data_IF_288720296196
#
_entry.id   IF_288720296196
#
_cell.length_a   1.000
_cell.length_b   1.000
_cell.length_c   1.000
_cell.angle_alpha   90.00
_cell.angle_beta   90.00
_cell.angle_gamma   90.00
#
_symmetry.space_group_name_H-M   'P 1'
#
loop_
_entity.id
_entity.type
_entity.pdbx_description
1 polymer ?
#
# COMPACT_ATOMS: atom_id res chain seq x y z
N UNK A 1 19.49 1.65 3.83
CA UNK A 1 17.94 2.00 3.82
C UNK A 1 17.82 1.18 4.30
N UNK A 2 16.32 1.95 5.05
CA UNK A 2 15.11 0.59 5.50
C UNK A 2 13.97 0.54 4.91
N UNK A 3 13.51 -0.44 4.03
CA UNK A 3 12.04 -0.72 3.13
C UNK A 3 10.97 -1.17 3.78
N UNK A 4 9.56 -0.96 3.80
CA UNK A 4 8.50 -1.43 4.80
C UNK A 4 7.78 -1.64 3.17
N UNK A 5 8.03 -3.32 2.86
CA UNK A 5 6.87 -3.76 1.52
C UNK A 5 5.45 -3.97 2.34
N UNK A 6 4.65 -3.22 1.46
CA UNK A 6 3.13 -3.13 1.95
C UNK A 6 2.48 -4.06 1.10
N UNK A 7 1.45 -4.55 1.73
CA UNK A 7 -0.01 -5.34 1.41
C UNK A 7 -1.06 -4.50 1.95
N UNK A 8 -1.34 -3.34 0.78
CA UNK A 8 -2.52 -2.65 1.51
C UNK A 8 -3.81 -3.07 1.78
N UNK A 9 -4.23 -4.60 0.89
CA UNK A 9 -5.58 -5.13 1.49
C UNK A 9 -5.27 -5.59 2.58
N UNK A 10 -4.32 -5.97 3.12
CA UNK A 10 -3.77 -7.02 4.84
C UNK A 10 -3.76 -6.01 5.43
N UNK A 11 -3.29 -4.52 5.27
CA UNK A 11 -2.73 -3.43 6.35
C UNK A 11 -3.63 -2.50 6.22
N UNK A 12 -4.27 -2.14 5.34
CA UNK A 12 -4.98 -0.46 5.12
C UNK A 12 -6.40 -1.15 5.25
N UNK A 13 -6.49 -1.75 4.23
CA UNK A 13 -8.16 -2.43 4.32
C UNK A 13 -8.75 -3.48 5.67
N UNK A 14 -9.29 -3.47 6.65
CA UNK A 14 -9.51 -4.17 7.74
C UNK A 14 -10.82 -4.61 7.23
N UNK A 15 -11.24 -5.63 7.56
CA UNK A 15 -12.41 -6.58 7.86
C UNK A 15 -13.72 -5.72 7.46
N UNK A 16 -13.35 -5.01 8.91
CA UNK A 16 -14.65 -3.49 9.53
C UNK A 16 -14.28 -2.63 8.56
N UNK A 17 -13.52 -1.94 8.07
CA UNK A 17 -13.58 -0.55 6.78
C UNK A 17 -14.17 -1.45 5.39
N UNK A 18 -13.60 -2.50 5.27
CA UNK A 18 -14.13 -3.01 3.99
C UNK A 18 -15.63 -3.49 3.83
N UNK A 19 -16.62 -4.05 5.19
CA UNK A 19 -17.81 -4.24 5.64
C UNK A 19 -18.60 -2.60 5.05
N UNK A 20 -18.09 -1.88 5.78
CA UNK A 20 -18.51 -0.35 6.01
C UNK A 20 -18.83 0.34 4.44
N UNK A 21 -17.54 0.30 3.67
CA UNK A 21 -17.23 0.47 2.57
C UNK A 21 -18.26 -0.42 1.42
N UNK A 22 -18.26 -1.82 1.64
CA UNK A 22 -19.26 -2.49 0.87
C UNK A 22 -20.63 -2.03 0.53
N UNK A 23 -21.45 -1.77 2.15
CA UNK A 23 -22.42 -1.67 2.35
C UNK A 23 -22.54 -0.02 1.77
N UNK A 24 -22.12 0.47 2.26
CA UNK A 24 -22.28 2.02 1.68
C UNK A 24 -22.42 2.19 -0.03
N UNK A 25 -21.56 1.33 -1.00
CA UNK A 25 -21.48 1.15 -2.48
C UNK A 25 -23.10 0.67 -2.56
N UNK A 26 -23.29 -0.31 -1.91
CA UNK A 26 -24.31 -1.45 -1.83
C UNK A 26 -25.65 -0.46 -2.14
N UNK A 27 -26.07 0.61 -1.26
CA UNK A 27 -27.05 1.15 -1.03
C UNK A 27 -26.59 2.28 -1.60
N UNK A 28 -25.86 2.51 -3.15
CA UNK A 28 -25.67 3.57 -3.50
C UNK A 28 -26.04 3.05 -5.29
N UNK A 29 -26.16 1.87 -5.57
CA UNK A 29 -25.44 1.12 -6.67
C UNK A 29 -24.91 1.66 -7.16
N UNK A 30 -23.47 1.82 -7.11
CA UNK A 30 -22.35 2.42 -7.46
C UNK A 30 -21.17 1.49 -7.50
N UNK A 31 -20.53 1.41 -8.73
CA UNK A 31 -19.01 1.06 -8.60
C UNK A 31 -18.40 1.97 -8.24
N UNK A 32 -17.40 1.08 -6.94
CA UNK A 32 -16.27 2.24 -6.34
C UNK A 32 -15.01 2.21 -7.31
N UNK A 33 -14.67 3.47 -7.31
CA UNK A 33 -13.47 3.92 -7.73
C UNK A 33 -12.29 3.76 -6.87
N UNK A 34 -11.00 4.18 -7.37
CA UNK A 34 -10.34 3.68 -6.35
C UNK A 34 -9.65 4.76 -5.58
N UNK A 35 -10.20 6.23 -5.73
CA UNK A 35 -10.36 7.22 -4.19
C UNK A 35 -11.20 7.22 -3.25
N UNK A 36 -12.28 6.30 -3.60
CA UNK A 36 -13.43 5.96 -2.77
C UNK A 36 -13.11 4.78 -1.72
N UNK A 37 -12.05 3.61 -2.61
CA UNK A 37 -11.46 3.11 -1.42
C UNK A 37 -10.17 3.50 -0.44
N UNK A 38 -9.73 4.29 -0.95
CA UNK A 38 -8.47 4.76 -0.21
C UNK A 38 -8.97 5.72 1.02
N UNK A 39 -10.55 6.17 1.06
CA UNK A 39 -11.43 7.12 1.88
C UNK A 39 -11.94 6.02 2.81
N UNK A 40 -11.87 4.56 2.36
CA UNK A 40 -12.31 3.07 2.77
C UNK A 40 -10.80 2.83 3.71
N UNK A 41 -9.85 3.56 3.84
CA UNK A 41 -8.84 2.86 4.48
C UNK A 41 -9.22 2.91 6.08
N UNK A 42 -9.01 1.67 6.72
CA UNK A 42 -8.85 2.18 8.19
C UNK A 42 -7.91 3.14 9.16
N UNK A 43 -8.75 4.30 9.92
CA UNK A 43 -7.91 5.04 10.02
C UNK A 43 -6.86 4.87 11.35
N UNK A 44 -6.48 3.50 11.93
CA UNK A 44 -5.92 3.50 12.78
C UNK A 44 -4.64 2.65 12.34
N UNK A 45 -5.13 1.99 11.20
CA UNK A 45 -4.07 1.09 10.20
C UNK A 45 -3.05 2.82 9.46
N UNK A 46 -4.01 3.27 9.00
CA UNK A 46 -3.37 4.44 8.13
C UNK A 46 -2.61 4.89 9.05
N UNK A 47 -2.80 5.64 10.23
CA UNK A 47 -2.26 6.41 11.45
C UNK A 47 -0.69 6.06 11.45
N UNK A 48 -1.16 4.55 12.34
CA UNK A 48 -0.05 3.38 12.84
C UNK A 48 1.09 3.09 11.45
N UNK A 49 1.32 3.56 10.31
CA UNK A 49 1.95 3.06 9.16
C UNK A 49 2.54 4.89 9.11
N UNK A 50 1.62 5.53 9.39
CA UNK A 50 2.21 6.71 9.34
C UNK A 50 3.17 7.32 10.24
N UNK A 51 2.95 6.69 11.29
CA UNK A 51 4.06 6.63 12.71
C UNK A 51 5.04 5.38 12.60
N UNK A 52 4.81 4.67 11.85
CA UNK A 52 6.10 3.78 11.15
C UNK A 52 7.03 4.22 10.73
N UNK A 53 6.42 5.18 9.31
CA UNK A 53 7.53 5.69 8.36
C UNK A 53 8.00 6.99 8.92
N UNK A 54 7.31 7.93 10.12
CA UNK A 54 8.17 8.58 10.79
C UNK A 54 9.03 8.47 11.69
N UNK A 55 9.13 7.12 12.32
CA UNK A 55 10.09 6.77 13.65
C UNK A 55 11.04 6.43 12.63
N UNK A 56 10.71 5.96 11.77
CA UNK A 56 11.76 4.58 11.12
C UNK A 56 12.64 5.30 10.30
N UNK A 57 12.20 6.16 9.26
CA UNK A 57 12.56 7.16 8.34
C UNK A 57 12.42 5.56 6.77
N UNK A 58 11.34 4.77 7.23
CA UNK A 58 11.45 3.77 6.34
C UNK A 58 10.70 4.62 4.78
N UNK A 59 11.50 3.34 3.96
CA UNK A 59 10.96 3.96 2.59
C UNK A 59 9.88 2.60 2.42
N UNK A 60 8.21 3.30 1.54
CA UNK A 60 7.58 2.02 1.18
C UNK A 60 7.36 1.65 -0.19
N UNK A 61 7.41 0.28 -0.38
CA UNK A 61 7.11 -0.16 -1.95
C UNK A 61 5.91 -1.04 -1.28
N UNK A 62 4.93 -1.00 -2.65
CA UNK A 62 3.69 -1.49 -2.63
C UNK A 62 3.92 -2.78 -3.04
N UNK A 63 3.54 -3.54 -2.44
CA UNK A 63 3.69 -5.20 -3.09
C UNK A 63 2.54 -5.39 -3.54
N UNK A 64 1.11 -4.87 -3.04
CA UNK A 64 -0.15 -5.41 -2.85
C UNK A 64 -0.58 -5.36 -4.87
N UNK A 65 -1.49 -6.59 -4.77
CA UNK A 65 -2.40 -6.09 -6.39
C UNK A 65 -2.69 -4.62 -6.89
N UNK A 66 -2.91 -3.47 -5.74
CA UNK A 66 -2.93 -2.10 -6.28
C UNK A 66 -2.26 -2.19 -7.52
N UNK A 67 -0.94 -2.74 -6.93
CA UNK A 67 0.48 -2.51 -8.06
C UNK A 67 -0.04 -2.44 -9.43
N UNK A 68 -1.15 -3.44 -9.44
CA UNK A 68 -1.55 -4.33 -11.03
C UNK A 68 -2.42 -3.28 -12.01
N UNK A 69 -3.12 -2.21 -11.37
CA UNK A 69 -4.34 -1.67 -11.56
C UNK A 69 -3.88 -0.24 -12.03
N UNK A 70 -2.58 0.62 -10.98
CA UNK A 70 -2.29 1.48 -11.02
C UNK A 70 -0.78 1.90 -10.89
N UNK A 71 0.29 2.62 -11.55
CA UNK A 71 1.74 2.70 -11.58
C UNK A 71 1.50 3.63 -10.62
N UNK A 72 3.47 3.73 -10.29
CA UNK A 72 3.58 4.87 -8.86
C UNK A 72 2.97 6.08 -9.02
N UNK A 73 3.06 6.19 -10.25
CA UNK A 73 2.48 8.21 -10.33
C UNK A 73 0.58 8.08 -9.54
N UNK A 74 0.39 7.30 -10.54
CA UNK A 74 -1.11 7.36 -10.05
C UNK A 74 -1.03 6.57 -8.38
N UNK A 75 -0.46 5.88 -7.97
CA UNK A 75 -0.65 5.89 -6.60
C UNK A 75 -0.10 6.71 -5.57
N UNK A 76 0.57 7.36 -6.16
CA UNK A 76 1.20 8.79 -5.21
C UNK A 76 0.24 9.65 -5.12
N UNK A 77 -0.49 10.03 -6.23
CA UNK A 77 -1.85 10.49 -6.45
C UNK A 77 -2.99 10.20 -5.33
N UNK A 78 -3.06 9.28 -5.48
CA UNK A 78 -3.91 8.38 -4.69
C UNK A 78 -3.82 8.74 -3.19
N UNK A 79 -2.63 8.69 -2.55
CA UNK A 79 -2.45 8.78 -1.47
C UNK A 79 -1.63 10.09 -1.32
N UNK A 80 -1.47 11.29 -1.80
CA UNK A 80 -1.10 12.64 -1.64
C UNK A 80 -1.81 13.02 -0.15
N UNK A 81 -2.89 12.90 0.24
CA UNK A 81 -3.26 13.19 1.79
C UNK A 81 -2.91 12.34 3.00
N UNK A 82 -2.59 11.06 2.25
CA UNK A 82 -1.99 10.36 3.87
C UNK A 82 -0.90 10.44 4.06
N UNK A 83 -0.74 10.52 5.48
CA UNK A 83 0.72 10.68 6.26
C UNK A 83 1.94 9.97 5.91
N UNK A 84 1.87 8.85 5.33
CA UNK A 84 3.04 7.97 4.96
C UNK A 84 3.61 8.49 3.29
N UNK A 85 2.50 9.23 2.73
CA UNK A 85 2.50 9.33 1.02
C UNK A 85 3.99 9.64 0.86
N UNK A 86 4.60 10.82 1.44
CA UNK A 86 6.17 11.41 0.84
C UNK A 86 6.60 10.07 0.85
N UNK A 87 7.12 8.74 1.88
CA UNK A 87 7.89 7.62 2.17
C UNK A 87 7.72 6.77 0.54
N UNK A 88 6.52 6.98 -0.09
CA UNK A 88 6.62 5.67 -1.23
C UNK A 88 7.43 5.93 -2.31
N UNK A 89 8.35 4.93 -2.03
CA UNK A 89 9.30 4.72 -3.04
C UNK A 89 9.33 3.70 -4.31
N UNK A 90 8.36 3.25 -4.33
CA UNK A 90 8.02 2.16 -5.78
C UNK A 90 6.92 1.21 -5.38
N UNK A 91 6.71 0.00 -6.69
CA UNK A 91 6.13 -0.82 -6.48
C UNK A 91 7.25 -2.34 -6.72
N UNK A 92 7.05 -3.24 -6.12
CA UNK A 92 7.32 -4.70 -6.65
C UNK A 92 6.70 -4.49 -8.16
N UNK A 93 7.61 -5.33 -8.73
CA UNK A 93 6.84 -6.23 -10.27
C UNK A 93 5.71 -7.01 -9.67
N UNK A 94 5.23 -7.14 -11.16
CA UNK A 94 4.17 -8.57 -11.60
C UNK A 94 4.39 -9.19 -12.47
N UNK A 95 5.92 -10.25 -11.85
CA UNK A 95 5.85 -11.96 -12.58
C UNK A 95 4.93 -12.70 -12.28
N UNK A 96 4.78 -13.30 -12.94
CA UNK A 96 3.62 -14.62 -12.71
C UNK A 96 4.43 -15.96 -11.80
N UNK A 97 5.01 -15.22 -10.52
CA UNK A 97 5.59 -15.89 -9.82
C UNK A 97 4.83 -15.62 -8.20
N UNK A 98 5.17 -16.14 -7.10
CA UNK A 98 5.05 -15.78 -5.79
C UNK A 98 5.23 -14.31 -5.48
N UNK A 99 4.64 -13.71 -4.54
CA UNK A 99 4.62 -12.78 -3.85
C UNK A 99 6.50 -12.25 -3.58
N UNK A 100 6.97 -13.34 -2.56
CA UNK A 100 8.03 -13.24 -1.95
C UNK A 100 8.84 -13.36 -3.43
N UNK A 101 8.98 -13.89 -4.30
CA UNK A 101 9.72 -13.99 -5.64
C UNK A 101 9.79 -12.45 -6.56
N UNK A 102 8.90 -11.76 -6.24
CA UNK A 102 8.86 -10.30 -6.36
C UNK A 102 9.03 -9.41 -5.80
N UNK A 103 8.94 -9.67 -4.77
CA UNK A 103 9.96 -8.57 -3.49
C UNK A 103 11.73 -8.89 -3.25
N UNK A 104 12.06 -10.36 -3.68
CA UNK A 104 13.14 -10.57 -3.73
C UNK A 104 13.88 -10.13 -4.90
N UNK A 105 13.52 -10.05 -6.37
CA UNK A 105 13.90 -9.26 -7.10
C UNK A 105 14.11 -8.01 -7.37
N UNK A 106 13.05 -7.31 -6.07
CA UNK A 106 12.92 -5.90 -5.89
C UNK A 106 14.37 -5.69 -5.38
N UNK A 107 14.59 -6.36 -4.22
CA UNK A 107 15.72 -6.21 -3.40
C UNK A 107 17.12 -6.23 -3.81
N UNK A 108 16.76 -7.30 -4.77
CA UNK A 108 17.95 -7.57 -5.85
C UNK A 108 18.60 -6.64 -6.70
N UNK A 109 17.51 -5.61 -7.15
CA UNK A 109 17.78 -4.34 -7.69
C UNK A 109 18.31 -3.42 -6.70
N UNK A 110 18.22 -3.30 -5.73
CA UNK A 110 18.20 -2.20 -4.85
C UNK A 110 19.54 -3.11 -3.56
N UNK A 111 20.55 -2.59 -4.39
CA UNK A 111 21.81 -3.46 -3.07
C UNK A 111 22.14 -2.74 -2.42
N UNK A 112 21.35 -0.63 -1.82
CA UNK A 112 21.45 -0.41 -0.72
C UNK A 112 20.80 -0.56 0.18
N UNK A 113 19.52 -1.53 0.28
CA UNK A 113 18.73 -1.99 1.46
C UNK A 113 19.37 -2.93 2.41
N UNK A 114 19.11 -2.23 3.64
CA UNK A 114 19.96 -2.89 4.59
C UNK A 114 19.35 -3.95 5.64
N UNK A 115 17.32 -3.81 5.94
CA UNK A 115 17.21 -4.02 6.25
C UNK A 115 15.44 -3.63 5.71
N UNK A 116 14.61 -4.42 6.17
CA UNK A 116 13.37 -4.61 5.69
C UNK A 116 12.31 -5.53 6.71
N UNK A 117 10.97 -4.85 6.30
CA UNK A 117 9.69 -5.72 6.62
C UNK A 117 8.72 -5.93 5.82
N UNK A 118 7.82 -6.78 5.80
CA UNK A 118 6.79 -7.38 4.83
C UNK A 118 6.00 -6.84 5.69
N UNK A 119 4.83 -6.18 5.54
CA UNK A 119 3.37 -6.08 5.87
C UNK A 119 1.92 -6.36 5.54
#
# INVERSE_FOLDING_TARGET
>A
MQVIFLDIDGVLYTKRSGLAFAQAIERRRATPCDEERVKAFDVEAVKNLGELVYLTGARLVVSSTWRLRADLHVLRDLFHHLPFAHALEGTTGAQRRTRADEILAWLLSHPGITSFVII
#
